data_IF_929534435185
#
_entry.id   IF_929534435185
#
_cell.length_a   1.000
_cell.length_b   1.000
_cell.length_c   1.000
_cell.angle_alpha   90.00
_cell.angle_beta   90.00
_cell.angle_gamma   90.00
#
_symmetry.space_group_name_H-M   'P 1'
#
loop_
_entity.id
_entity.type
_entity.pdbx_description
1 polymer ?
#
# COMPACT_ATOMS: atom_id res chain seq x y z
N UNK A 1 5.31 22.29 52.96
CA UNK A 1 4.96 21.39 51.66
C UNK A 1 7.07 21.46 51.43
N UNK A 2 8.08 20.36 51.64
CA UNK A 2 9.35 20.30 51.76
C UNK A 2 10.46 21.22 50.43
N UNK A 3 8.98 20.72 48.97
CA UNK A 3 9.46 21.06 47.86
C UNK A 3 10.14 22.49 47.33
N UNK A 4 9.43 23.32 48.89
CA UNK A 4 9.64 24.67 48.22
C UNK A 4 10.14 25.94 49.17
N UNK A 5 10.82 24.89 50.26
CA UNK A 5 12.34 25.56 51.21
C UNK A 5 11.55 26.57 52.21
N UNK A 6 9.89 26.82 52.51
CA UNK A 6 9.18 27.47 52.78
C UNK A 6 8.98 28.77 51.71
N UNK A 7 9.30 28.80 50.73
CA UNK A 7 8.96 29.91 49.63
C UNK A 7 7.46 29.88 49.32
N UNK A 8 7.16 31.05 49.16
CA UNK A 8 5.63 31.03 48.53
C UNK A 8 5.28 30.06 47.30
N UNK A 9 4.36 29.25 47.04
CA UNK A 9 3.88 28.72 45.97
C UNK A 9 3.73 29.02 44.35
N UNK A 10 4.59 29.04 43.82
CA UNK A 10 4.11 30.47 42.47
C UNK A 10 3.04 29.91 41.80
N UNK A 11 2.72 31.47 41.32
CA UNK A 11 1.05 31.73 40.99
C UNK A 11 1.49 30.68 39.40
N UNK A 12 0.18 31.01 38.82
CA UNK A 12 -0.16 30.65 37.09
C UNK A 12 0.58 31.39 36.44
N UNK A 13 0.95 32.75 36.90
CA UNK A 13 1.63 33.43 35.25
C UNK A 13 3.26 33.32 35.61
N UNK A 14 3.77 33.22 36.57
CA UNK A 14 5.00 32.48 37.06
C UNK A 14 5.63 31.41 36.08
N UNK A 15 4.57 30.10 36.57
CA UNK A 15 4.35 28.86 35.75
C UNK A 15 4.83 29.32 34.35
N UNK A 16 3.57 30.05 33.23
CA UNK A 16 3.60 29.88 32.36
C UNK A 16 4.42 30.89 31.45
N UNK A 17 4.75 31.92 32.36
CA UNK A 17 6.54 32.77 31.81
C UNK A 17 7.78 31.80 31.81
N UNK A 18 7.47 30.82 32.87
CA UNK A 18 8.85 29.98 32.90
C UNK A 18 9.15 29.24 31.86
N UNK A 19 7.57 28.27 31.47
CA UNK A 19 7.16 27.49 30.64
C UNK A 19 7.78 28.09 29.12
N UNK A 20 7.88 29.36 29.03
CA UNK A 20 7.30 30.06 27.32
C UNK A 20 8.81 30.59 27.26
N UNK A 21 9.37 31.25 28.38
CA UNK A 21 10.62 32.20 28.21
C UNK A 21 11.98 30.66 28.34
N UNK A 22 11.96 30.06 29.77
CA UNK A 22 13.05 29.59 29.98
C UNK A 22 13.13 28.10 29.60
N UNK A 23 11.77 27.21 29.42
CA UNK A 23 11.29 25.84 29.36
C UNK A 23 11.78 25.46 27.61
N UNK A 24 11.00 26.45 27.38
CA UNK A 24 10.67 26.31 25.97
C UNK A 24 11.85 26.01 24.82
N UNK A 25 12.61 27.38 25.11
CA UNK A 25 14.09 26.90 24.47
C UNK A 25 14.96 25.16 24.47
N UNK A 26 14.90 24.90 25.22
CA UNK A 26 15.75 23.78 26.00
C UNK A 26 14.49 22.56 25.93
N UNK A 27 13.58 22.62 26.10
CA UNK A 27 12.56 21.86 26.05
C UNK A 27 12.48 20.24 25.15
N UNK A 28 13.05 20.69 23.97
CA UNK A 28 13.07 19.68 22.92
C UNK A 28 14.56 19.08 23.30
N UNK A 29 15.23 19.56 23.52
CA UNK A 29 16.77 18.40 23.74
C UNK A 29 16.19 17.49 25.26
N UNK A 30 15.63 18.29 25.96
CA UNK A 30 15.88 17.76 27.33
C UNK A 30 14.91 16.58 26.88
N UNK A 31 13.93 16.67 26.49
CA UNK A 31 12.76 15.15 26.39
C UNK A 31 13.51 14.46 25.02
N UNK A 32 14.51 15.10 24.74
CA UNK A 32 15.43 13.67 23.61
C UNK A 32 16.64 13.25 24.48
N UNK A 33 16.95 13.83 25.54
CA UNK A 33 17.41 13.18 26.73
C UNK A 33 17.06 11.84 27.21
N UNK A 34 15.61 12.59 27.73
CA UNK A 34 14.57 11.87 28.48
C UNK A 34 14.21 10.55 27.66
N UNK A 35 13.89 10.65 26.30
CA UNK A 35 13.30 9.68 25.57
C UNK A 35 15.10 8.67 25.98
N UNK A 36 15.85 8.90 25.39
CA UNK A 36 17.30 8.36 25.55
C UNK A 36 17.34 7.63 26.51
N UNK A 37 17.57 8.05 27.63
CA UNK A 37 17.83 7.67 29.14
C UNK A 37 16.29 6.15 29.04
N UNK A 38 14.94 6.59 29.18
CA UNK A 38 14.20 5.53 29.18
C UNK A 38 14.30 4.18 28.00
N UNK A 39 15.16 4.65 26.83
CA UNK A 39 15.24 3.47 26.12
C UNK A 39 16.68 2.83 26.46
N UNK A 40 17.32 3.51 27.13
CA UNK A 40 18.60 2.76 27.49
C UNK A 40 18.35 1.39 28.55
N UNK A 41 16.96 2.00 29.28
CA UNK A 41 16.63 1.66 30.38
C UNK A 41 16.09 0.36 30.07
N UNK A 42 15.45 0.19 28.88
CA UNK A 42 14.60 -0.50 28.28
C UNK A 42 13.05 -0.86 28.83
N UNK A 43 12.41 0.63 29.40
CA UNK A 43 11.56 1.16 29.69
C UNK A 43 10.79 1.46 28.48
N UNK A 44 10.82 2.04 27.38
CA UNK A 44 10.38 2.59 26.09
C UNK A 44 10.98 1.42 25.06
N UNK A 45 10.41 0.83 24.22
CA UNK A 45 10.62 0.54 22.52
C UNK A 45 10.73 1.67 21.35
N UNK A 46 11.48 2.14 20.73
CA UNK A 46 11.57 2.43 19.72
C UNK A 46 11.37 2.15 18.69
N UNK A 47 10.76 0.94 18.42
CA UNK A 47 10.62 0.25 17.43
C UNK A 47 8.88 0.56 17.06
N UNK A 48 8.35 1.72 17.45
CA UNK A 48 6.63 2.01 17.25
C UNK A 48 7.02 3.37 17.28
N UNK A 49 7.04 4.30 15.92
CA UNK A 49 7.05 5.51 16.25
C UNK A 49 5.17 6.08 16.57
N UNK A 50 4.82 6.68 17.60
CA UNK A 50 3.37 7.09 18.07
C UNK A 50 3.52 8.78 17.48
N UNK A 51 2.85 9.13 16.28
CA UNK A 51 2.63 10.33 16.08
C UNK A 51 1.43 10.51 16.90
N UNK A 52 1.14 10.71 18.14
CA UNK A 52 -0.13 11.27 18.74
C UNK A 52 0.31 12.78 18.81
N UNK A 53 -0.66 13.82 18.29
CA UNK A 53 -0.74 15.33 18.50
C UNK A 53 -0.89 15.54 17.01
N UNK A 54 -0.32 15.22 16.14
CA UNK A 54 -0.63 15.87 14.50
C UNK A 54 -2.03 16.01 14.42
N UNK A 55 -2.79 16.47 14.26
CA UNK A 55 -3.98 16.62 13.63
C UNK A 55 -3.84 16.82 11.85
N UNK A 56 -3.35 15.61 11.41
CA UNK A 56 -3.25 15.60 9.99
C UNK A 56 -4.88 15.97 9.37
N UNK A 57 -5.48 17.36 9.42
CA UNK A 57 -6.53 17.87 8.82
C UNK A 57 -7.15 16.65 7.51
N UNK A 58 -7.80 16.22 7.91
CA UNK A 58 -8.73 15.05 7.01
C UNK A 58 -8.82 16.17 5.87
N UNK A 59 -8.43 16.82 4.83
CA UNK A 59 -9.01 16.53 3.65
C UNK A 59 -9.10 15.41 3.03
N UNK A 60 -10.18 14.81 2.44
CA UNK A 60 -10.55 13.49 2.73
C UNK A 60 -9.38 13.26 1.69
N UNK A 61 -9.56 14.00 0.67
CA UNK A 61 -8.46 13.94 -0.95
C UNK A 61 -7.15 14.02 -0.73
N UNK A 62 -6.37 14.61 -0.04
CA UNK A 62 -5.08 14.65 0.44
C UNK A 62 -4.07 13.60 0.69
N UNK A 63 -4.41 13.13 1.34
CA UNK A 63 -3.70 12.10 1.66
C UNK A 63 -4.83 10.69 1.83
N UNK A 64 -4.86 10.06 0.79
CA UNK A 64 -5.44 8.39 0.76
C UNK A 64 -4.72 7.32 1.89
N UNK A 65 -4.98 7.05 2.60
CA UNK A 65 -4.50 5.96 3.73
C UNK A 65 -5.00 4.82 2.58
N UNK A 66 -3.21 4.10 2.96
CA UNK A 66 -3.71 2.51 2.48
C UNK A 66 -3.75 1.34 3.08
N UNK A 67 -3.94 1.07 3.70
CA UNK A 67 -3.81 -0.32 4.44
C UNK A 67 -3.14 -1.29 4.40
N UNK A 68 -2.01 -1.91 4.86
CA UNK A 68 -1.77 -3.10 4.50
C UNK A 68 -2.38 -4.28 4.98
N UNK A 69 -3.30 -4.57 5.99
CA UNK A 69 -4.19 -5.21 5.79
C UNK A 69 -4.84 -5.56 5.03
N UNK A 70 -5.69 -4.49 4.54
CA UNK A 70 -6.74 -4.49 3.46
C UNK A 70 -6.29 -4.76 1.96
N UNK A 71 -4.91 -4.56 1.45
CA UNK A 71 -3.89 -4.66 -0.04
C UNK A 71 -3.56 -5.89 0.53
N UNK A 72 -3.22 -7.10 1.22
CA UNK A 72 -2.81 -8.25 1.39
C UNK A 72 -4.03 -9.12 1.11
N UNK A 73 -5.00 -8.82 2.24
CA UNK A 73 -6.30 -9.38 1.94
C UNK A 73 -6.77 -9.34 0.36
N UNK A 74 -7.06 -8.34 -0.09
CA UNK A 74 -7.51 -8.37 -1.62
C UNK A 74 -6.55 -8.68 -2.58
N UNK A 75 -5.21 -8.82 -2.09
CA UNK A 75 -4.03 -9.19 -3.47
C UNK A 75 -4.66 -10.82 -3.25
N UNK A 76 -4.69 -11.15 -2.05
CA UNK A 76 -4.69 -12.97 -1.30
C UNK A 76 -6.21 -13.35 -2.74
N UNK A 77 -7.12 -12.43 -2.13
CA UNK A 77 -8.93 -13.02 -2.86
C UNK A 77 -8.61 -12.68 -4.72
N UNK A 78 -7.73 -12.02 -4.85
CA UNK A 78 -7.39 -11.56 -6.24
C UNK A 78 -6.76 -13.09 -6.68
N UNK A 79 -5.40 -13.24 -6.09
CA UNK A 79 -4.73 -14.56 -6.73
C UNK A 79 -5.65 -15.95 -6.32
N UNK A 80 -6.32 -16.10 -5.41
CA UNK A 80 -7.26 -17.17 -5.58
C UNK A 80 -8.18 -17.32 -6.16
N UNK A 81 -8.95 -16.29 -7.13
CA UNK A 81 -9.51 -15.67 -8.43
C UNK A 81 -9.14 -16.23 -9.77
N UNK A 82 -7.82 -16.53 -9.82
CA UNK A 82 -7.03 -16.16 -11.06
C UNK A 82 -6.90 -17.82 -11.64
N UNK A 83 -6.58 -18.98 -11.09
CA UNK A 83 -6.93 -20.53 -11.25
C UNK A 83 -8.35 -20.20 -12.07
N UNK A 84 -9.50 -20.14 -11.56
CA UNK A 84 -10.82 -20.23 -12.19
C UNK A 84 -10.93 -19.57 -13.13
N UNK A 85 -10.56 -18.34 -13.48
CA UNK A 85 -10.39 -17.59 -14.42
C UNK A 85 -9.95 -17.88 -15.82
N UNK A 86 -8.63 -18.21 -15.82
CA UNK A 86 -7.78 -18.90 -16.40
C UNK A 86 -8.38 -20.06 -16.54
N UNK A 87 -9.04 -20.94 -16.16
CA UNK A 87 -9.26 -22.36 -16.90
C UNK A 87 -10.97 -21.59 -17.38
N UNK A 88 -12.09 -21.04 -16.98
CA UNK A 88 -12.88 -20.11 -18.15
C UNK A 88 -12.17 -19.55 -19.42
N UNK A 89 -11.34 -19.25 -19.49
CA UNK A 89 -10.41 -18.36 -20.43
C UNK A 89 -10.28 -19.53 -21.33
N UNK A 90 -9.59 -20.74 -21.03
CA UNK A 90 -8.64 -21.59 -21.80
C UNK A 90 -9.93 -22.43 -22.43
N UNK A 91 -10.90 -22.51 -22.12
CA UNK A 91 -12.16 -23.89 -22.04
C UNK A 91 -12.83 -22.88 -23.16
N UNK A 92 -12.95 -20.89 -22.97
CA UNK A 92 -13.90 -20.63 -23.76
C UNK A 92 -13.30 -19.96 -25.14
N UNK A 93 -11.92 -20.30 -25.28
CA UNK A 93 -11.09 -19.48 -26.53
C UNK A 93 -10.07 -21.10 -27.11
N UNK A 94 -10.09 -22.38 -26.40
CA UNK A 94 -9.69 -23.48 -27.18
C UNK A 94 -7.84 -23.17 -26.95
N UNK A 95 -7.24 -22.88 -26.04
CA UNK A 95 -6.00 -22.90 -25.51
C UNK A 95 -5.57 -23.34 -24.25
N UNK A 96 -4.20 -23.60 -24.19
CA UNK A 96 -3.80 -23.91 -22.70
C UNK A 96 -2.43 -22.94 -22.40
N UNK A 97 -2.40 -22.78 -21.13
CA UNK A 97 -1.63 -22.20 -20.38
C UNK A 97 -0.55 -23.01 -19.69
N UNK A 98 0.25 -23.26 -19.55
CA UNK A 98 1.07 -24.08 -18.60
C UNK A 98 1.23 -22.81 -17.50
N UNK A 99 0.75 -23.30 -16.57
CA UNK A 99 1.25 -22.44 -15.25
C UNK A 99 1.50 -23.32 -14.12
N UNK A 100 2.34 -23.17 -13.57
CA UNK A 100 2.96 -24.09 -12.40
C UNK A 100 1.93 -23.67 -10.96
N UNK A 101 2.69 -24.40 -9.79
CA UNK A 101 1.55 -24.02 -8.42
C UNK A 101 1.69 -22.76 -8.41
N UNK A 102 2.30 -21.73 -8.67
CA UNK A 102 2.33 -19.95 -8.73
C UNK A 102 1.58 -19.47 -10.30
N UNK A 103 1.00 -18.74 -9.99
CA UNK A 103 0.24 -17.58 -10.88
C UNK A 103 1.32 -16.30 -10.72
N UNK A 104 2.27 -16.54 -11.59
CA UNK A 104 3.00 -14.97 -12.14
C UNK A 104 2.70 -14.19 -13.00
N UNK A 105 3.10 -12.38 -12.99
CA UNK A 105 2.54 -11.47 -13.81
C UNK A 105 2.57 -11.87 -15.30
N UNK A 106 3.87 -12.79 -15.62
CA UNK A 106 4.37 -13.38 -16.86
C UNK A 106 3.36 -14.31 -17.92
N UNK A 107 2.62 -14.88 -16.87
CA UNK A 107 1.29 -15.60 -17.00
C UNK A 107 0.45 -15.23 -17.50
N UNK A 108 0.12 -14.03 -16.54
CA UNK A 108 -1.05 -13.27 -17.59
C UNK A 108 -0.74 -12.11 -18.44
N UNK A 109 0.50 -11.53 -19.18
CA UNK A 109 1.19 -11.19 -20.01
C UNK A 109 1.15 -12.36 -21.05
N UNK A 110 1.69 -13.55 -21.03
CA UNK A 110 1.29 -14.63 -21.97
C UNK A 110 -0.47 -14.30 -22.56
N UNK A 111 -1.10 -14.75 -21.38
CA UNK A 111 -2.30 -14.86 -21.81
C UNK A 111 -2.85 -13.82 -22.72
N UNK A 112 -2.70 -12.27 -22.22
CA UNK A 112 -2.93 -10.86 -22.63
C UNK A 112 -2.75 -11.21 -24.63
N UNK A 113 -0.98 -11.69 -24.57
CA UNK A 113 -0.66 -11.81 -25.90
C UNK A 113 -1.96 -13.12 -26.78
N UNK A 114 -2.28 -13.97 -26.21
CA UNK A 114 -2.97 -14.93 -26.75
C UNK A 114 -4.37 -14.62 -27.38
N UNK A 115 -4.78 -13.45 -26.20
CA UNK A 115 -6.57 -13.14 -26.75
C UNK A 115 -6.05 -12.22 -27.44
N UNK A 116 -4.97 -11.12 -28.24
CA UNK A 116 -4.73 -10.27 -29.05
C UNK A 116 -4.74 -11.09 -30.30
N UNK A 117 -4.01 -11.96 -30.07
CA UNK A 117 -3.70 -12.83 -31.20
C UNK A 117 -5.55 -13.27 -31.86
N UNK A 118 -6.22 -14.06 -30.75
CA UNK A 118 -7.15 -14.46 -31.15
C UNK A 118 -8.20 -13.10 -32.20
N UNK A 119 -7.80 -12.21 -31.20
CA UNK A 119 -8.63 -10.66 -31.53
C UNK A 119 -8.66 -10.25 -33.29
N UNK A 120 -7.04 -10.58 -33.58
CA UNK A 120 -6.56 -9.88 -35.24
C UNK A 120 -6.70 -11.15 -36.11
N UNK A 121 -6.89 -12.51 -35.35
CA UNK A 121 -7.39 -13.46 -37.08
C UNK A 121 -8.83 -13.70 -36.80
N UNK A 122 -9.96 -13.35 -35.85
CA UNK A 122 -11.18 -13.14 -35.68
C UNK A 122 -11.52 -11.67 -36.25
N UNK A 123 -10.89 -11.03 -36.84
CA UNK A 123 -11.09 -9.45 -36.74
C UNK A 123 -12.09 -8.77 -36.30
N UNK A 124 -11.94 -8.94 -34.65
CA UNK A 124 -13.21 -8.74 -33.83
C UNK A 124 -12.98 -6.89 -33.43
N UNK A 125 -13.54 -6.28 -33.98
CA UNK A 125 -13.66 -4.86 -33.47
C UNK A 125 -14.45 -4.39 -31.77
N UNK A 126 -13.70 -3.84 -30.92
CA UNK A 126 -14.11 -3.57 -29.50
C UNK A 126 -15.07 -2.32 -29.38
N UNK A 127 -16.42 -2.64 -28.80
CA UNK A 127 -17.25 -1.87 -28.65
C UNK A 127 -17.33 -0.86 -27.57
N UNK A 128 -17.43 0.76 -27.26
CA UNK A 128 -17.57 1.30 -26.45
C UNK A 128 -18.59 1.92 -26.27
N UNK A 129 -19.42 2.59 -25.02
CA UNK A 129 -20.58 3.08 -25.37
C UNK A 129 -21.76 2.16 -24.91
N UNK A 130 -22.77 2.94 -24.33
CA UNK A 130 -24.34 2.80 -23.88
C UNK A 130 -25.02 2.39 -24.50
N UNK A 131 -25.54 0.93 -24.43
CA UNK A 131 -26.40 0.27 -25.37
C UNK A 131 -25.42 -0.84 -25.78
N UNK A 132 -24.52 -0.79 -26.24
CA UNK A 132 -23.60 -1.69 -26.89
C UNK A 132 -22.92 -3.36 -26.42
N UNK A 133 -23.26 -4.25 -26.43
CA UNK A 133 -23.42 -5.50 -26.14
C UNK A 133 -21.90 -5.92 -26.63
N UNK A 134 -20.86 -6.43 -25.13
CA UNK A 134 -19.27 -6.39 -25.43
C UNK A 134 -19.35 -8.05 -25.60
N UNK A 135 -18.74 -8.42 -26.70
CA UNK A 135 -18.06 -9.69 -27.23
C UNK A 135 -17.40 -10.38 -25.70
N UNK A 136 -17.72 -11.57 -26.02
CA UNK A 136 -17.11 -12.34 -24.94
C UNK A 136 -15.48 -12.20 -24.51
N UNK A 137 -15.13 -12.18 -25.70
CA UNK A 137 -13.22 -11.88 -26.13
C UNK A 137 -12.77 -10.72 -25.36
N UNK A 138 -13.97 -9.46 -25.68
CA UNK A 138 -13.79 -7.88 -25.02
C UNK A 138 -14.22 -8.10 -23.56
N UNK A 139 -14.88 -8.91 -22.95
CA UNK A 139 -15.48 -9.06 -21.64
C UNK A 139 -14.06 -9.35 -21.23
N UNK A 140 -13.31 -10.71 -21.75
CA UNK A 140 -12.15 -11.19 -20.85
C UNK A 140 -11.03 -10.68 -20.96
N UNK A 141 -10.70 -10.22 -22.02
CA UNK A 141 -9.61 -9.22 -22.10
C UNK A 141 -9.61 -7.75 -20.98
N UNK A 142 -11.08 -6.83 -21.08
CA UNK A 142 -11.03 -6.21 -20.11
C UNK A 142 -11.09 -6.38 -18.41
N UNK A 143 -11.33 -7.84 -18.43
CA UNK A 143 -11.34 -8.35 -16.70
C UNK A 143 -9.63 -9.16 -16.77
N UNK A 144 -9.17 -9.65 -17.59
CA UNK A 144 -7.70 -9.50 -17.51
C UNK A 144 -6.92 -8.52 -17.40
N UNK A 145 -7.15 -7.43 -18.11
CA UNK A 145 -6.36 -5.97 -17.84
C UNK A 145 -6.81 -5.44 -16.66
N UNK A 146 -7.87 -5.90 -15.67
CA UNK A 146 -8.23 -5.08 -14.56
C UNK A 146 -7.51 -5.87 -13.34
N UNK A 147 -7.47 -7.39 -13.44
CA UNK A 147 -6.80 -8.36 -12.63
C UNK A 147 -5.17 -7.81 -12.80
N UNK A 148 -4.13 -7.50 -14.19
CA UNK A 148 -2.73 -6.68 -14.29
C UNK A 148 -3.12 -5.55 -13.60
N UNK A 149 -4.07 -4.84 -13.38
CA UNK A 149 -3.82 -3.40 -13.39
C UNK A 149 -4.00 -3.34 -11.40
N UNK A 150 -4.78 -4.12 -10.76
CA UNK A 150 -4.70 -4.13 -9.68
C UNK A 150 -3.74 -5.04 -8.96
N UNK A 151 -2.99 -5.67 -9.47
CA UNK A 151 -2.12 -6.67 -8.94
C UNK A 151 -0.79 -5.35 -8.77
N UNK A 152 -0.55 -4.88 -10.18
CA UNK A 152 0.23 -3.51 -10.37
C UNK A 152 0.20 -2.97 -8.75
N UNK A 153 -1.02 -2.33 -8.72
CA UNK A 153 -1.34 -1.38 -7.64
C UNK A 153 -0.79 -2.09 -6.49
N UNK A 154 -1.39 -2.85 -6.15
CA UNK A 154 -0.84 -3.77 -4.80
C UNK A 154 0.54 -4.05 -4.70
N UNK A 155 1.68 -4.36 -5.57
CA UNK A 155 2.34 -4.25 -5.59
C UNK A 155 3.33 -2.99 -5.19
N UNK A 156 2.72 -2.35 -6.00
CA UNK A 156 3.19 -0.61 -5.13
C UNK A 156 2.86 -0.37 -4.44
N UNK A 157 2.11 -0.52 -3.83
CA UNK A 157 1.54 0.13 -2.45
C UNK A 157 2.51 -0.99 -1.51
N UNK A 158 2.81 -2.21 -1.68
CA UNK A 158 3.40 -2.74 -0.61
C UNK A 158 4.87 -2.57 -0.53
N UNK A 159 4.86 -2.57 -1.75
CA UNK A 159 6.54 -1.64 -1.66
C UNK A 159 6.82 -0.23 -1.34
N UNK A 160 6.20 0.30 -1.49
CA UNK A 160 5.70 2.12 -0.73
C UNK A 160 5.76 2.22 1.06
N UNK A 161 5.27 0.61 1.69
CA UNK A 161 4.90 0.42 2.68
C UNK A 161 6.10 0.11 3.32
N UNK A 162 7.63 -0.29 2.52
CA UNK A 162 8.81 -1.01 2.70
C UNK A 162 8.44 -2.36 2.84
N UNK A 163 7.44 -2.76 2.71
CA UNK A 163 7.30 -4.40 2.98
C UNK A 163 7.89 -5.05 0.84
N UNK A 164 9.46 -5.56 1.15
CA UNK A 164 9.89 -6.29 0.12
C UNK A 164 9.56 -7.68 -0.07
N UNK A 165 8.15 -7.58 -0.81
CA UNK A 165 8.07 -9.21 -1.36
C UNK A 165 9.09 -9.76 -2.37
N UNK A 166 9.84 -10.64 -2.11
CA UNK A 166 11.16 -10.91 -2.90
C UNK A 166 11.38 -11.60 -4.05
N UNK A 167 9.70 -11.39 -4.88
CA UNK A 167 9.69 -11.47 -6.20
C UNK A 167 9.47 -10.50 -7.14
N UNK A 168 10.51 -9.36 -7.11
CA UNK A 168 10.89 -8.37 -8.00
C UNK A 168 12.38 -8.31 -8.25
N UNK A 169 12.65 -9.55 -8.14
CA UNK A 169 14.52 -9.03 -8.75
C UNK A 169 14.61 -10.06 -10.41
N UNK A 170 13.42 -10.45 -10.56
CA UNK A 170 13.08 -10.41 -12.44
C UNK A 170 12.23 -9.68 -12.94
N UNK A 171 12.32 -8.72 -13.72
CA UNK A 171 11.17 -8.26 -15.05
C UNK A 171 11.30 -6.42 -15.25
N UNK A 172 12.01 -5.54 -14.08
CA UNK A 172 12.10 -4.18 -14.78
C UNK A 172 13.82 -3.60 -14.28
N UNK A 173 14.46 -4.60 -15.21
CA UNK A 173 15.51 -3.47 -15.70
C UNK A 173 16.02 -4.60 -16.82
N UNK A 174 15.88 -4.13 -18.04
CA UNK A 174 17.02 -4.29 -19.38
C UNK A 174 16.17 -3.23 -20.10
N UNK A 175 16.91 -2.12 -20.32
CA UNK A 175 16.92 -1.73 -21.48
C UNK A 175 18.12 -1.79 -22.45
N UNK A 176 17.87 -1.73 -23.94
CA UNK A 176 18.40 -1.65 -25.13
C UNK A 176 17.50 -2.92 -25.80
#
# INVERSE_FOLDING_TARGET
MYLLEGSPAPDYTTIARFRSIHFAPVSENLLAQFTQMLAENKEISMKNLFIDGTKLEAASNKYTFVWKGSVTKNQKKLMDKLPTFLKQTEENFGFKILYGEEIKMHHLEKLRRKLCKIKNDEDIQFVSGIGKRKSPLQKTFEQLDEYISRLKKYNKHLHLMGIEIAIQRQTLMQPS
#
